data_IF_336644791113
#
_entry.id   IF_336644791113
#
_cell.length_a   1.000
_cell.length_b   1.000
_cell.length_c   1.000
_cell.angle_alpha   90.00
_cell.angle_beta   90.00
_cell.angle_gamma   90.00
#
_symmetry.space_group_name_H-M   'P 1'
#
loop_
_entity.id
_entity.type
_entity.pdbx_description
1 polymer ?
#
# COMPACT_ATOMS: atom_id res chain seq x y z
N UNK A 1 31.50 21.49 -2.88
CA UNK A 1 29.93 22.31 -2.65
C UNK A 1 29.54 21.41 -2.17
N UNK A 2 29.65 21.35 -0.06
CA UNK A 2 28.99 20.65 0.13
C UNK A 2 27.56 20.65 0.57
N UNK A 3 26.88 19.21 0.49
CA UNK A 3 25.51 18.98 0.25
C UNK A 3 24.77 19.70 1.46
N UNK A 4 23.69 20.63 1.22
CA UNK A 4 22.98 21.08 2.15
C UNK A 4 22.00 20.24 2.68
N UNK A 5 22.32 19.60 4.18
CA UNK A 5 22.21 18.81 5.08
C UNK A 5 20.91 19.46 5.74
N UNK A 6 19.81 19.88 5.04
CA UNK A 6 18.47 20.20 5.54
C UNK A 6 17.45 18.91 5.86
N UNK A 7 18.09 18.94 6.98
CA UNK A 7 17.49 17.45 7.63
C UNK A 7 16.43 18.35 8.59
N UNK A 8 15.99 19.37 8.34
CA UNK A 8 14.33 20.00 8.39
C UNK A 8 13.46 20.08 7.43
N UNK A 9 13.14 18.56 6.83
CA UNK A 9 12.62 18.73 5.46
C UNK A 9 10.84 18.34 5.97
N UNK A 10 10.37 19.44 6.19
CA UNK A 10 8.82 19.94 6.71
C UNK A 10 8.13 18.06 6.43
N UNK A 11 8.32 17.42 7.44
CA UNK A 11 6.91 16.63 7.86
C UNK A 11 5.85 17.37 6.70
N UNK A 12 5.10 16.76 5.97
CA UNK A 12 3.58 16.93 5.76
C UNK A 12 2.66 16.61 6.73
N UNK A 13 2.00 17.68 6.72
CA UNK A 13 0.60 17.10 7.97
C UNK A 13 -0.09 16.45 7.15
N UNK A 14 -0.51 14.79 8.07
CA UNK A 14 -0.94 13.98 7.82
C UNK A 14 -1.98 13.25 8.33
N UNK A 15 -2.76 14.76 8.96
CA UNK A 15 -4.12 14.81 9.57
C UNK A 15 -5.07 14.21 8.41
N UNK A 16 -5.31 14.82 7.28
CA UNK A 16 -6.09 13.95 6.58
C UNK A 16 -6.12 12.36 5.88
N UNK A 17 -4.41 12.40 5.93
CA UNK A 17 -4.09 11.11 5.62
C UNK A 17 -5.47 9.87 5.62
N UNK A 18 -5.14 9.04 4.64
CA UNK A 18 -6.28 7.58 4.50
C UNK A 18 -6.06 6.63 5.66
N UNK A 19 -4.87 6.54 6.12
CA UNK A 19 -4.93 5.60 7.83
C UNK A 19 -5.08 5.98 8.78
N UNK A 20 -5.43 7.33 9.12
CA UNK A 20 -6.21 8.00 10.02
C UNK A 20 -8.08 7.39 9.79
N UNK A 21 -8.34 7.33 8.97
CA UNK A 21 -9.66 7.01 8.15
C UNK A 21 -10.16 5.18 8.26
N UNK A 22 -8.60 4.30 8.34
CA UNK A 22 -8.95 3.18 8.27
C UNK A 22 -9.87 2.16 8.49
N UNK A 23 -9.77 3.05 10.22
CA UNK A 23 -10.16 1.89 11.05
C UNK A 23 -9.18 1.07 11.96
N UNK A 24 -7.62 1.59 11.73
CA UNK A 24 -7.01 0.99 12.72
C UNK A 24 -7.36 1.03 14.44
N UNK A 25 -6.30 0.28 14.72
CA UNK A 25 -6.37 -0.63 15.89
C UNK A 25 -4.80 -0.81 16.42
N UNK A 26 -4.31 -0.12 17.48
CA UNK A 26 -3.09 -0.55 18.05
C UNK A 26 -3.03 -1.30 19.15
N UNK A 27 -2.99 -2.43 18.97
CA UNK A 27 -2.66 -3.58 20.51
C UNK A 27 -1.60 -4.07 20.85
N UNK A 28 -2.03 -3.88 22.22
CA UNK A 28 -0.54 -4.20 22.93
C UNK A 28 -0.21 -5.37 23.50
N UNK A 29 0.52 -6.13 22.82
CA UNK A 29 0.64 -7.96 22.75
C UNK A 29 1.29 -8.28 24.43
N UNK A 30 1.61 -9.74 24.74
CA UNK A 30 1.65 -9.62 25.82
C UNK A 30 3.24 -9.54 25.94
N UNK A 31 4.33 -9.49 25.42
CA UNK A 31 5.75 -9.40 24.59
C UNK A 31 6.12 -8.02 25.38
N UNK A 32 4.36 -6.86 25.13
CA UNK A 32 5.28 -5.50 25.43
C UNK A 32 5.68 -4.80 23.72
N UNK A 33 5.25 -5.73 22.97
CA UNK A 33 4.92 -5.25 21.53
C UNK A 33 3.65 -4.84 21.08
N UNK A 34 3.53 -3.97 20.25
CA UNK A 34 2.51 -3.25 19.69
C UNK A 34 2.25 -3.88 17.89
N UNK A 35 1.03 -4.24 18.16
CA UNK A 35 0.50 -4.89 16.88
C UNK A 35 -0.69 -3.56 16.28
N UNK A 36 -0.52 -3.41 15.23
CA UNK A 36 -1.59 -2.32 14.45
C UNK A 36 -2.63 -3.37 13.65
N UNK A 37 -3.89 -3.53 14.36
CA UNK A 37 -4.98 -4.29 13.34
C UNK A 37 -5.94 -3.76 12.53
N UNK A 38 -6.56 -4.03 11.36
CA UNK A 38 -7.29 -3.38 10.85
C UNK A 38 -8.72 -4.08 11.38
N UNK A 39 -9.31 -3.25 11.75
CA UNK A 39 -10.81 -3.11 11.80
C UNK A 39 -11.75 -3.32 10.49
N UNK A 40 -12.23 -4.61 10.03
CA UNK A 40 -12.90 -4.86 9.00
C UNK A 40 -14.62 -3.75 8.79
N UNK A 41 -14.63 -3.09 7.95
CA UNK A 41 -15.75 -2.47 7.71
C UNK A 41 -16.43 -2.74 6.41
N UNK A 42 -17.95 -2.69 6.07
CA UNK A 42 -18.30 -2.66 4.55
C UNK A 42 -17.57 -2.36 3.12
N UNK A 43 -17.04 -1.01 3.72
CA UNK A 43 -16.18 -0.29 2.92
C UNK A 43 -15.27 -0.50 2.34
N UNK A 44 -14.06 -1.67 2.80
CA UNK A 44 -13.33 -2.29 2.67
C UNK A 44 -13.18 -3.78 1.96
N UNK A 45 -14.57 -4.02 1.57
CA UNK A 45 -14.64 -5.16 0.91
C UNK A 45 -15.45 -4.99 -0.36
N UNK A 46 -15.27 -5.92 -1.05
CA UNK A 46 -15.83 -6.10 -2.18
C UNK A 46 -17.22 -7.19 -1.90
N UNK A 47 -17.68 -7.26 -3.28
CA UNK A 47 -19.24 -7.79 -3.33
C UNK A 47 -19.18 -9.01 -2.69
N UNK A 48 -18.00 -10.01 -3.13
CA UNK A 48 -17.29 -11.15 -3.31
C UNK A 48 -17.14 -11.52 -1.47
N UNK A 49 -17.19 -9.97 -0.83
CA UNK A 49 -16.78 -10.75 0.77
C UNK A 49 -15.22 -10.47 0.60
N UNK A 50 -14.48 -10.40 -0.71
CA UNK A 50 -12.89 -9.87 -0.04
C UNK A 50 -12.74 -8.80 0.08
N UNK A 51 -11.39 -8.51 0.21
CA UNK A 51 -10.77 -7.46 0.95
C UNK A 51 -10.46 -6.35 -0.26
N UNK A 52 -10.70 -5.20 -0.69
CA UNK A 52 -10.09 -4.52 -1.63
C UNK A 52 -8.82 -4.29 -1.55
N UNK A 53 -8.35 -4.64 -2.93
CA UNK A 53 -7.22 -4.54 -2.83
C UNK A 53 -6.09 -3.51 -2.70
N UNK A 54 -6.63 -1.99 -2.70
CA UNK A 54 -6.01 -0.93 -2.62
C UNK A 54 -6.27 -0.77 -0.50
N UNK A 55 -7.03 -1.17 0.05
CA UNK A 55 -7.01 -1.58 1.22
C UNK A 55 -6.62 -2.25 1.76
N UNK A 56 -5.89 -3.64 1.12
CA UNK A 56 -4.69 -3.82 1.47
C UNK A 56 -3.19 -3.82 1.40
N UNK A 57 -2.81 -2.79 0.19
CA UNK A 57 -1.62 -1.95 -0.30
C UNK A 57 -1.90 -0.89 0.87
N UNK A 58 -2.94 -0.29 1.27
CA UNK A 58 -2.33 0.71 2.67
C UNK A 58 -2.22 0.12 3.76
N UNK A 59 -2.86 -0.89 4.05
CA UNK A 59 -2.51 -1.61 5.41
C UNK A 59 -1.30 -2.19 5.25
N UNK A 60 -0.97 -2.93 4.41
CA UNK A 60 0.45 -3.25 4.34
C UNK A 60 1.60 -2.59 4.12
N UNK A 61 1.23 -1.62 3.50
CA UNK A 61 2.87 -0.23 3.29
C UNK A 61 2.92 -0.06 4.43
N UNK A 62 1.77 0.17 5.75
CA UNK A 62 1.86 0.91 7.02
C UNK A 62 2.33 -0.49 8.01
N UNK A 63 2.38 -1.63 7.88
CA UNK A 63 1.99 -2.64 8.45
C UNK A 63 3.75 -3.01 8.73
N UNK A 64 4.69 -3.04 6.49
CA UNK A 64 5.95 -3.14 7.37
C UNK A 64 6.65 -2.40 7.84
N UNK A 65 6.38 -1.44 9.01
CA UNK A 65 7.21 -0.63 9.16
C UNK A 65 7.25 -1.08 10.85
N UNK A 66 6.38 -2.43 11.41
CA UNK A 66 5.97 -2.79 12.83
C UNK A 66 7.37 -3.60 13.15
N UNK A 67 7.89 -4.33 12.53
CA UNK A 67 9.49 -5.04 12.63
C UNK A 67 9.66 -4.68 14.05
N UNK A 68 10.14 -5.28 15.27
CA UNK A 68 11.14 -4.93 15.99
C UNK A 68 11.99 -4.03 16.17
N UNK A 69 12.91 -4.63 14.30
CA UNK A 69 13.99 -4.20 14.00
C UNK A 69 14.04 -2.59 13.42
N UNK A 70 12.56 -2.43 13.56
CA UNK A 70 12.16 -1.20 12.18
C UNK A 70 12.16 0.28 13.43
N UNK A 71 12.25 -0.38 14.87
CA UNK A 71 12.07 0.67 15.89
C UNK A 71 13.58 1.67 15.83
N UNK A 72 14.29 0.96 15.41
CA UNK A 72 16.43 1.32 15.51
C UNK A 72 16.46 2.47 13.94
N UNK A 73 15.63 2.30 12.78
CA UNK A 73 15.46 2.71 11.54
C UNK A 73 14.97 3.92 11.69
N UNK A 74 15.58 4.62 10.51
CA UNK A 74 15.13 6.10 10.60
C UNK A 74 14.42 6.14 9.47
N UNK A 75 13.40 6.83 8.43
CA UNK A 75 13.05 6.99 7.47
C UNK A 75 13.62 6.34 6.44
N UNK A 76 12.68 5.26 5.99
CA UNK A 76 12.46 4.02 4.67
C UNK A 76 11.57 5.07 3.53
N UNK A 77 12.04 3.99 2.55
CA UNK A 77 11.14 3.99 1.43
C UNK A 77 11.27 2.43 1.01
N UNK A 78 10.36 2.27 0.00
CA UNK A 78 10.00 1.45 -0.18
C UNK A 78 11.18 1.40 -1.58
N UNK A 79 11.33 0.16 -2.24
CA UNK A 79 12.04 -0.31 -3.70
C UNK A 79 10.85 -1.14 -4.35
N UNK A 80 10.31 -2.07 -3.71
CA UNK A 80 9.38 -3.45 -3.82
C UNK A 80 8.16 -3.41 -2.67
N UNK A 81 6.93 -3.55 -3.26
CA UNK A 81 5.74 -4.14 -2.58
C UNK A 81 5.39 -5.13 -3.33
N UNK A 82 5.19 -6.26 -2.94
CA UNK A 82 4.44 -7.61 -3.52
C UNK A 82 3.27 -7.84 -2.85
N UNK A 83 1.68 -8.21 -2.83
CA UNK A 83 0.72 -8.40 -2.48
C UNK A 83 0.39 -9.05 -3.40
N UNK A 84 -0.29 -10.49 -2.39
CA UNK A 84 -1.01 -11.60 -2.73
C UNK A 84 -1.87 -11.44 -1.92
N UNK A 85 -3.48 -11.50 -2.28
CA UNK A 85 -4.44 -11.65 -1.92
C UNK A 85 -4.59 -13.08 -1.87
N UNK A 86 -5.14 -13.60 -0.82
CA UNK A 86 -5.29 -15.38 -1.07
C UNK A 86 -7.06 -15.60 -0.42
N UNK A 87 -7.21 -15.33 0.31
CA UNK A 87 -8.82 -15.64 0.60
C UNK A 87 -9.68 -14.39 1.29
N UNK A 88 -11.09 -14.52 0.81
CA UNK A 88 -11.72 -13.79 1.74
C UNK A 88 -11.97 -14.15 3.47
N UNK A 89 -11.73 -12.79 4.12
CA UNK A 89 -11.74 -13.35 5.38
C UNK A 89 -13.33 -13.68 5.78
N UNK A 90 -13.10 -14.39 6.97
CA UNK A 90 -14.43 -14.70 7.69
C UNK A 90 -14.86 -14.12 8.85
N UNK A 91 -13.86 -13.61 9.52
CA UNK A 91 -13.48 -12.67 10.81
C UNK A 91 -14.02 -10.96 10.70
N UNK A 92 -13.94 -10.25 11.06
CA UNK A 92 -14.37 -9.27 11.12
C UNK A 92 -12.75 -7.90 11.31
N UNK A 93 -11.73 -8.79 11.96
CA UNK A 93 -10.60 -7.82 12.22
C UNK A 93 -9.45 -8.59 11.37
N UNK A 94 -8.02 -7.85 10.91
CA UNK A 94 -7.40 -8.47 9.76
C UNK A 94 -6.18 -7.80 10.82
N UNK A 95 -5.00 -8.95 11.11
CA UNK A 95 -3.79 -9.23 12.49
C UNK A 95 -2.67 -9.41 11.42
N UNK A 96 -1.80 -8.31 10.90
CA UNK A 96 -0.62 -8.49 10.89
C UNK A 96 0.45 -9.25 11.05
N UNK A 97 1.26 -10.17 10.43
CA UNK A 97 2.02 -10.93 11.07
C UNK A 97 3.77 -10.47 10.45
N UNK A 98 4.17 -9.38 10.50
CA UNK A 98 5.51 -8.69 10.13
C UNK A 98 6.67 -8.88 10.68
N UNK A 99 7.23 -9.64 9.51
CA UNK A 99 8.50 -9.99 9.95
C UNK A 99 9.58 -9.65 9.57
N UNK A 100 10.86 -9.25 9.66
CA UNK A 100 12.54 -9.13 9.26
C UNK A 100 12.92 -9.81 9.02
N UNK A 101 12.66 -10.18 7.44
CA UNK A 101 13.45 -11.41 6.54
C UNK A 101 15.05 -11.04 6.39
N UNK A 102 15.36 -9.48 6.32
CA UNK A 102 16.76 -9.38 6.17
C UNK A 102 16.82 -7.63 6.71
N UNK A 103 18.05 -7.79 7.74
CA UNK A 103 18.22 -6.19 7.70
C UNK A 103 19.46 -6.04 7.31
N UNK A 104 19.63 -5.08 6.44
CA UNK A 104 21.27 -4.61 5.59
C UNK A 104 21.02 -3.32 6.29
N UNK A 105 22.54 -2.77 5.72
CA UNK A 105 23.03 -1.47 6.02
C UNK A 105 22.22 -0.51 5.26
N UNK A 106 21.97 -0.90 4.01
CA UNK A 106 21.29 -0.10 3.31
C UNK A 106 19.63 -0.51 2.72
N UNK A 107 19.85 -1.58 2.76
CA UNK A 107 18.31 -2.26 2.26
C UNK A 107 17.56 -3.03 3.29
N UNK A 108 16.26 -3.59 3.51
CA UNK A 108 15.86 -4.79 4.21
C UNK A 108 14.68 -5.61 3.54
N UNK A 109 14.11 -7.18 3.93
CA UNK A 109 13.09 -7.16 3.50
C UNK A 109 12.12 -7.64 4.42
N UNK A 110 11.25 -7.05 4.85
CA UNK A 110 9.92 -7.48 5.60
C UNK A 110 8.85 -8.66 5.09
N UNK A 111 8.40 -9.43 5.62
CA UNK A 111 7.30 -10.71 5.22
C UNK A 111 6.28 -10.10 6.22
N UNK A 112 5.13 -10.32 5.34
CA UNK A 112 4.02 -10.52 6.27
C UNK A 112 2.97 -11.01 5.95
N UNK A 113 2.23 -11.60 6.92
CA UNK A 113 1.67 -12.69 6.72
C UNK A 113 0.04 -12.09 7.02
N UNK A 114 -1.08 -11.85 6.78
CA UNK A 114 -2.60 -11.65 7.45
C UNK A 114 -3.19 -12.30 7.70
N UNK A 115 -3.48 -13.15 8.86
CA UNK A 115 -4.86 -13.44 9.15
C UNK A 115 -5.95 -12.64 9.86
N UNK A 116 -7.00 -13.32 9.76
CA UNK A 116 -7.87 -12.60 10.37
C UNK A 116 -8.47 -13.42 11.75
N UNK A 117 -9.52 -12.81 12.57
CA UNK A 117 -9.47 -13.15 14.16
C UNK A 117 -10.09 -14.85 14.31
N UNK A 118 -10.90 -15.22 12.81
CA UNK A 118 -11.03 -16.81 13.26
C UNK A 118 -9.76 -17.40 12.52
N UNK A 119 -8.50 -16.92 12.08
CA UNK A 119 -7.54 -17.47 11.59
C UNK A 119 -7.25 -17.69 10.36
N UNK A 120 -7.86 -17.17 9.51
CA UNK A 120 -8.29 -17.24 7.77
C UNK A 120 -7.22 -16.61 7.47
N UNK A 121 -6.11 -17.21 6.65
CA UNK A 121 -4.47 -16.55 5.50
C UNK A 121 -5.36 -15.89 4.65
N UNK A 122 -5.38 -14.47 5.33
CA UNK A 122 -6.32 -13.77 3.81
C UNK A 122 -5.25 -12.84 2.77
N UNK A 123 -4.06 -12.77 3.32
CA UNK A 123 -3.14 -11.90 2.61
C UNK A 123 -1.53 -12.28 3.09
N UNK A 124 -0.99 -12.14 1.92
CA UNK A 124 0.47 -12.36 1.90
C UNK A 124 1.27 -10.99 1.22
N UNK A 125 2.41 -10.17 2.01
CA UNK A 125 3.21 -9.55 1.36
C UNK A 125 4.68 -9.66 1.81
N UNK A 126 5.52 -9.44 0.38
CA UNK A 126 7.01 -9.31 0.76
C UNK A 126 7.12 -7.82 0.28
N UNK A 127 8.14 -6.71 1.04
CA UNK A 127 8.68 -5.70 0.81
C UNK A 127 9.73 -5.38 0.72
N UNK A 128 10.43 -4.87 -0.09
CA UNK A 128 11.97 -4.65 -0.26
C UNK A 128 11.64 -3.31 0.38
N UNK A 129 12.56 -2.81 1.38
CA UNK A 129 12.68 -1.10 2.07
C UNK A 129 14.03 -0.91 1.61
N UNK A 130 14.42 0.45 1.25
CA UNK A 130 15.66 1.10 1.25
C UNK A 130 15.56 2.30 2.56
N UNK A 131 16.99 2.32 2.94
CA UNK A 131 17.36 2.91 3.97
C UNK A 131 18.20 4.12 3.41
N UNK A 132 18.10 5.80 3.40
CA UNK A 132 18.74 6.67 2.52
C UNK A 132 20.14 7.17 3.06
N UNK A 133 19.54 7.05 4.66
CA UNK A 133 20.52 7.07 5.55
C UNK A 133 21.55 6.54 5.99
N UNK A 134 21.27 5.29 5.30
CA UNK A 134 21.76 3.83 6.18
C UNK A 134 20.75 3.59 7.05
N UNK A 135 20.24 2.21 7.66
CA UNK A 135 20.08 1.77 9.18
C UNK A 135 20.63 2.26 9.81
N UNK A 136 20.68 3.59 10.21
CA UNK A 136 21.73 3.68 11.42
C UNK A 136 20.84 3.49 12.76
N UNK A 137 21.07 2.85 13.16
CA UNK A 137 20.92 2.71 14.60
C UNK A 137 20.97 4.44 15.53
N UNK A 138 19.44 5.11 15.46
CA UNK A 138 19.39 5.88 16.37
C UNK A 138 19.97 5.04 18.06
N UNK A 139 20.91 5.83 18.34
CA UNK A 139 21.20 5.16 19.37
C UNK A 139 20.16 5.10 20.31
N UNK A 140 20.15 3.85 21.18
CA UNK A 140 19.25 3.05 22.19
C UNK A 140 18.61 4.22 23.40
N UNK A 141 18.18 5.46 22.94
CA UNK A 141 17.49 6.27 24.00
C UNK A 141 15.70 5.40 23.66
N UNK A 142 15.40 4.96 24.83
CA UNK A 142 14.13 4.46 25.37
C UNK A 142 13.10 5.88 24.66
N UNK A 143 13.54 6.63 23.82
CA UNK A 143 12.50 7.89 23.42
C UNK A 143 12.11 7.70 21.59
N UNK A 144 13.07 6.57 21.29
CA UNK A 144 12.35 6.19 19.72
C UNK A 144 11.29 5.12 19.60
N UNK A 145 11.49 4.42 20.63
CA UNK A 145 10.74 3.23 20.86
C UNK A 145 8.49 4.13 20.86
N UNK A 146 8.79 4.87 21.74
CA UNK A 146 7.43 6.05 22.22
C UNK A 146 7.21 6.87 21.15
N UNK A 147 8.16 7.38 20.51
CA UNK A 147 8.00 8.42 19.17
C UNK A 147 6.95 7.86 18.04
N UNK A 148 7.85 6.24 17.93
CA UNK A 148 7.08 5.44 16.86
C UNK A 148 5.60 4.97 17.15
N UNK A 149 5.42 4.90 18.46
CA UNK A 149 4.38 4.19 19.04
C UNK A 149 3.16 5.50 19.11
N UNK A 150 3.53 6.65 19.07
CA UNK A 150 2.64 8.08 19.20
C UNK A 150 2.58 8.26 17.76
N UNK A 151 3.19 7.85 16.60
CA UNK A 151 3.77 7.97 15.16
C UNK A 151 1.80 7.15 14.79
N UNK A 152 1.81 5.98 15.06
CA UNK A 152 0.84 4.99 14.87
C UNK A 152 -0.75 5.13 15.50
N UNK A 153 -0.79 5.67 17.04
CA UNK A 153 -1.03 6.25 17.71
C UNK A 153 -2.67 6.99 17.17
N UNK A 154 -1.74 7.88 16.32
CA UNK A 154 -2.80 8.97 14.83
C UNK A 154 -3.62 8.57 14.27
N UNK A 155 -3.04 7.50 13.21
CA UNK A 155 -4.01 6.97 12.73
C UNK A 155 -4.88 5.93 13.29
N UNK A 156 -5.07 5.08 14.65
CA UNK A 156 -6.00 4.68 15.12
C UNK A 156 -7.27 5.06 15.23
N UNK A 157 -8.27 4.33 15.29
CA UNK A 157 -9.63 4.80 15.29
C UNK A 157 -10.38 4.13 14.86
N UNK A 158 -11.89 4.64 14.93
CA UNK A 158 -12.85 4.04 13.82
C UNK A 158 -12.96 3.71 12.03
N UNK A 159 -13.08 2.85 11.58
CA UNK A 159 -13.44 3.62 10.00
C UNK A 159 -14.27 4.80 9.98
N UNK A 160 -13.62 6.04 9.49
CA UNK A 160 -14.63 6.63 8.81
C UNK A 160 -14.14 7.61 7.31
N UNK A 161 -14.55 6.13 6.67
CA UNK A 161 -14.30 6.08 5.39
C UNK A 161 -15.93 5.81 4.77
N UNK A 162 -16.07 7.10 3.93
CA UNK A 162 -17.73 7.08 3.10
C UNK A 162 -17.67 6.54 1.77
N UNK A 163 -16.46 5.95 0.95
CA UNK A 163 -16.45 5.35 -0.26
C UNK A 163 -15.39 4.43 -0.25
N UNK A 164 -15.32 3.70 -1.40
CA UNK A 164 -14.55 2.77 -1.51
C UNK A 164 -12.99 3.64 -1.84
N UNK A 165 -11.89 3.54 -1.80
CA UNK A 165 -10.42 4.20 -1.93
C UNK A 165 -10.63 4.37 -2.93
N UNK A 166 -10.89 4.56 -4.06
CA UNK A 166 -10.86 5.22 -5.68
C UNK A 166 -11.23 6.25 -5.41
N UNK A 167 -12.31 5.90 -5.12
CA UNK A 167 -12.95 7.47 -4.81
C UNK A 167 -12.72 8.62 -4.28
N UNK A 168 -12.61 8.35 -2.75
CA UNK A 168 -11.46 8.78 -1.33
C UNK A 168 -10.40 9.29 -2.43
N UNK A 169 -9.58 8.37 -3.09
CA UNK A 169 -8.60 8.98 -3.77
C UNK A 169 -8.78 10.25 -4.98
N UNK A 170 -9.69 9.93 -5.42
CA UNK A 170 -10.18 10.68 -6.97
C UNK A 170 -9.30 10.23 -7.64
N UNK A 171 -9.47 8.61 -8.06
CA UNK A 171 -8.99 7.81 -9.39
C UNK A 171 -10.21 8.20 -10.30
N UNK A 172 -9.68 8.38 -11.39
CA UNK A 172 -10.81 8.64 -12.74
C UNK A 172 -10.16 8.08 -13.85
N UNK A 173 -11.09 7.37 -14.75
CA UNK A 173 -10.72 6.54 -16.24
C UNK A 173 -10.50 7.94 -16.67
N UNK A 174 -9.14 7.47 -17.72
CA UNK A 174 -9.09 8.87 -18.87
C UNK A 174 -8.49 7.94 -20.19
N UNK A 175 -7.29 8.87 -20.94
CA UNK A 175 -7.07 8.34 -21.73
C UNK A 175 -5.81 8.92 -21.53
N UNK A 176 -4.70 8.19 -22.11
CA UNK A 176 -3.51 8.89 -22.27
C UNK A 176 -3.10 9.54 -23.79
N UNK A 177 -1.72 10.10 -23.72
CA UNK A 177 -1.75 11.36 -25.22
C UNK A 177 -2.12 10.20 -26.59
N UNK A 178 -1.75 8.75 -26.35
CA UNK A 178 -2.30 8.14 -27.50
C UNK A 178 -3.09 6.86 -27.27
N UNK A 179 -4.42 8.04 -26.86
CA UNK A 179 -5.62 7.65 -26.56
C UNK A 179 -5.88 5.78 -26.24
N UNK A 180 -5.29 5.37 -25.23
CA UNK A 180 -5.42 4.24 -24.75
C UNK A 180 -5.80 4.55 -23.27
N UNK A 181 -6.66 3.73 -22.86
CA UNK A 181 -7.13 3.70 -21.53
C UNK A 181 -5.62 3.70 -20.64
N UNK A 182 -6.51 4.98 -19.65
CA UNK A 182 -5.70 5.00 -18.31
C UNK A 182 -6.35 5.70 -17.40
N UNK A 183 -5.91 5.61 -15.98
CA UNK A 183 -6.33 6.06 -14.70
C UNK A 183 -5.39 7.02 -14.09
N UNK A 184 -5.88 8.17 -13.51
CA UNK A 184 -5.67 9.51 -13.11
C UNK A 184 -5.71 8.98 -11.54
N UNK A 185 -4.72 9.61 -10.45
CA UNK A 185 -5.08 10.45 -9.42
C UNK A 185 -4.31 11.72 -8.47
N UNK A 186 -4.86 11.93 -8.37
CA UNK A 186 -4.20 13.58 -7.55
C UNK A 186 -3.02 13.48 -6.58
N UNK A 187 -2.22 14.30 -6.70
CA UNK A 187 -1.55 14.32 -5.45
C UNK A 187 -2.44 14.99 -4.41
N UNK A 188 -3.13 14.76 -3.24
CA UNK A 188 -3.97 15.48 -1.97
C UNK A 188 -3.17 14.58 -0.57
N UNK A 189 -3.33 15.29 0.12
CA UNK A 189 -2.82 15.13 1.51
C UNK A 189 -3.19 13.58 2.23
N UNK A 190 -4.40 13.33 1.50
CA UNK A 190 -5.27 12.27 1.92
C UNK A 190 -4.16 10.57 1.00
N UNK A 191 -3.75 10.96 -0.23
CA UNK A 191 -2.34 9.78 -0.34
C UNK A 191 -0.80 10.55 -0.83
N UNK A 192 -0.50 11.19 0.36
CA UNK A 192 0.90 11.77 0.42
C UNK A 192 1.54 11.63 1.83
N UNK A 193 2.42 10.86 1.88
CA UNK A 193 3.60 9.88 3.08
C UNK A 193 3.93 11.51 3.17
N UNK A 194 4.83 11.19 4.03
CA UNK A 194 5.22 12.35 5.48
C UNK A 194 6.39 12.85 4.88
N UNK A 195 7.14 12.12 3.63
CA UNK A 195 8.01 13.07 2.94
C UNK A 195 7.37 13.89 1.40
N UNK A 196 6.22 14.31 1.55
CA UNK A 196 5.67 14.72 0.56
C UNK A 196 4.91 13.94 -0.98
N UNK A 197 5.54 12.71 -0.94
CA UNK A 197 5.54 11.98 -1.87
C UNK A 197 4.04 10.91 -2.18
N UNK A 198 3.74 9.83 -3.16
CA UNK A 198 2.71 9.85 -2.79
C UNK A 198 3.05 8.14 -2.37
N UNK A 199 2.05 8.27 -1.50
CA UNK A 199 1.94 7.08 -0.51
C UNK A 199 1.62 5.52 -1.36
N UNK A 200 2.61 4.41 -1.23
CA UNK A 200 2.89 3.72 -1.70
C UNK A 200 1.53 2.32 -1.87
N UNK A 201 1.27 2.27 -0.59
CA UNK A 201 -0.30 2.21 -0.51
C UNK A 201 -1.33 2.97 -1.12
N UNK A 202 -1.58 3.61 -1.34
CA UNK A 202 -2.29 4.41 -2.43
C UNK A 202 -2.00 4.00 -3.65
N UNK A 203 -0.74 3.86 -4.24
CA UNK A 203 -0.32 3.67 -5.70
C UNK A 203 -0.26 2.23 -5.81
N UNK A 204 -0.98 1.01 -4.82
CA UNK A 204 -1.20 -0.10 -4.90
C UNK A 204 -3.16 -0.06 -5.55
N UNK A 205 -3.98 0.98 -4.77
CA UNK A 205 -5.20 1.05 -5.07
C UNK A 205 -5.27 1.58 -6.53
N UNK A 206 -4.42 2.57 -7.16
CA UNK A 206 -4.29 2.66 -8.38
C UNK A 206 -3.84 1.62 -9.50
N UNK A 207 -3.30 1.06 -9.10
CA UNK A 207 -2.38 0.11 -9.87
C UNK A 207 -3.72 -1.17 -9.99
N UNK A 208 -4.68 -1.13 -8.68
CA UNK A 208 -5.68 -2.03 -8.91
C UNK A 208 -6.82 -1.83 -9.76
N UNK A 209 -7.00 -0.87 -9.87
CA UNK A 209 -8.16 -0.37 -10.37
C UNK A 209 -7.90 0.04 -12.06
N UNK A 210 -6.65 0.47 -12.11
CA UNK A 210 -6.04 0.52 -13.87
C UNK A 210 -5.92 -1.16 -14.61
N UNK A 211 -5.55 -2.14 -13.39
CA UNK A 211 -5.03 -3.22 -13.67
C UNK A 211 -6.48 -3.97 -14.27
N UNK A 212 -7.77 -3.93 -13.25
CA UNK A 212 -8.81 -4.53 -13.18
C UNK A 212 -9.75 -4.07 -14.21
N UNK A 213 -9.44 -2.48 -14.22
CA UNK A 213 -10.60 -1.44 -15.89
C UNK A 213 -9.73 -2.22 -16.80
N UNK A 214 -8.94 -2.74 -17.16
CA UNK A 214 -8.29 -2.87 -18.71
C UNK A 214 -8.39 -4.34 -18.70
N UNK A 215 -8.56 -5.47 -17.48
CA UNK A 215 -8.79 -6.49 -17.46
C UNK A 215 -10.25 -7.19 -18.02
N UNK A 216 -11.26 -5.95 -17.57
CA UNK A 216 -12.81 -6.06 -17.68
C UNK A 216 -12.98 -6.71 -19.28
N UNK A 217 -13.50 -7.65 -19.22
CA UNK A 217 -14.08 -8.36 -20.79
C UNK A 217 -16.01 -8.23 -20.72
N UNK A 218 -16.42 -7.49 -19.83
CA UNK A 218 -17.49 -7.72 -19.71
C UNK A 218 -18.26 -8.85 -19.04
N UNK A 219 -17.92 -9.97 -18.59
CA UNK A 219 -18.09 -11.15 -18.50
C UNK A 219 -18.60 -11.60 -17.04
N UNK A 220 -18.09 -9.99 -16.03
CA UNK A 220 -18.70 -10.49 -15.29
C UNK A 220 -17.54 -9.60 -14.06
N UNK A 221 -17.47 -9.40 -12.81
CA UNK A 221 -16.62 -8.53 -11.72
C UNK A 221 -15.01 -8.79 -12.20
N UNK A 222 -14.56 -7.95 -12.09
CA UNK A 222 -12.70 -7.71 -12.12
C UNK A 222 -12.15 -8.17 -10.27
N UNK A 223 -11.22 -8.77 -10.07
CA UNK A 223 -10.88 -8.51 -8.57
C UNK A 223 -9.15 -8.80 -9.37
N UNK A 224 -8.02 -8.53 -8.39
CA UNK A 224 -6.87 -8.33 -8.37
C UNK A 224 -6.82 -9.38 -7.16
N UNK A 225 -5.78 -10.60 -7.66
CA UNK A 225 -5.49 -11.01 -7.27
C UNK A 225 -3.67 -11.44 -6.51
N UNK A 226 -3.26 -10.28 -7.23
CA UNK A 226 -1.57 -10.29 -7.11
C UNK A 226 -1.48 -8.90 -7.74
N UNK A 227 -0.87 -7.73 -7.24
CA UNK A 227 -0.04 -7.33 -8.06
C UNK A 227 1.82 -7.12 -6.80
N UNK A 228 2.87 -6.88 -7.48
CA UNK A 228 5.00 -6.46 -7.53
C UNK A 228 4.66 -4.96 -8.13
N UNK A 229 4.70 -3.69 -7.38
CA UNK A 229 5.29 -2.97 -7.57
C UNK A 229 6.67 -2.42 -7.58
N UNK A 230 7.29 -2.02 -8.29
CA UNK A 230 8.82 -1.16 -7.83
C UNK A 230 8.60 0.43 -8.28
N UNK A 231 8.91 0.43 -7.00
CA UNK A 231 9.49 1.97 -7.17
C UNK A 231 10.61 2.67 -7.54
N UNK A 232 10.35 3.06 -8.88
CA UNK A 232 11.73 3.82 -9.23
C UNK A 232 11.97 5.18 -9.36
N UNK A 233 11.53 6.43 -8.43
CA UNK A 233 11.36 7.22 -8.30
C UNK A 233 10.19 7.93 -7.08
N UNK A 234 10.35 8.86 -6.22
CA UNK A 234 9.38 9.56 -5.43
C UNK A 234 8.42 10.01 -6.54
N UNK A 235 6.99 9.84 -6.12
CA UNK A 235 6.29 10.10 -7.06
C UNK A 235 6.36 11.58 -5.97
N UNK A 236 6.48 13.33 -6.71
CA UNK A 236 5.76 14.37 -5.87
C UNK A 236 5.41 15.00 -6.49
N UNK A 237 5.23 14.82 -7.78
CA UNK A 237 4.62 15.59 -8.93
C UNK A 237 2.48 14.85 -9.22
N UNK A 238 2.03 15.42 -8.67
CA UNK A 238 0.33 15.09 -9.38
C UNK A 238 0.25 15.71 -10.22
N UNK A 239 -0.86 15.25 -11.08
CA UNK A 239 -1.48 13.76 -11.09
C UNK A 239 -0.42 12.77 -11.63
N UNK A 240 -0.93 11.31 -11.15
CA UNK A 240 -0.13 10.08 -11.62
C UNK A 240 -1.01 9.06 -12.73
N UNK A 241 -0.46 9.35 -13.36
CA UNK A 241 -1.21 8.29 -14.72
C UNK A 241 -0.67 6.96 -14.77
N UNK A 242 -1.58 5.96 -14.39
CA UNK A 242 -1.52 4.81 -14.69
C UNK A 242 -1.78 4.38 -15.92
N UNK A 243 -0.96 3.70 -16.64
CA UNK A 243 -1.15 3.20 -18.09
C UNK A 243 -1.28 1.65 -18.13
N UNK A 244 -2.16 0.72 -17.87
CA UNK A 244 -1.94 -0.74 -17.94
C UNK A 244 -1.93 -1.14 -19.36
N UNK A 245 -1.66 -2.60 -19.49
CA UNK A 245 -1.15 -3.06 -20.92
C UNK A 245 -1.57 -4.48 -19.99
N UNK A 246 -2.77 -5.07 -20.91
CA UNK A 246 -2.59 -6.75 -20.87
C UNK A 246 -1.71 -7.09 -21.83
N UNK A 247 -0.14 -8.20 -21.49
CA UNK A 247 0.30 -8.79 -21.31
C UNK A 247 -0.31 -10.35 -21.83
N UNK A 248 -1.49 -10.52 -21.13
CA UNK A 248 -1.76 -12.14 -21.56
C UNK A 248 -2.78 -12.55 -20.87
N UNK A 249 -3.99 -13.17 -21.38
CA UNK A 249 -4.79 -14.07 -20.86
C UNK A 249 -4.64 -15.54 -20.43
N UNK A 250 -4.89 -15.84 -19.41
CA UNK A 250 -4.72 -17.76 -19.16
C UNK A 250 -6.20 -17.63 -18.98
N UNK A 251 -6.68 -18.84 -19.25
CA UNK A 251 -8.09 -18.89 -18.24
C UNK A 251 -9.10 -18.01 -17.93
N UNK A 252 -9.51 -17.92 -16.75
CA UNK A 252 -10.24 -16.36 -15.90
C UNK A 252 -9.57 -15.20 -15.76
N UNK A 253 -7.88 -15.36 -15.84
CA UNK A 253 -6.92 -14.59 -15.40
C UNK A 253 -6.00 -13.92 -16.72
N UNK A 254 -5.97 -12.22 -16.16
CA UNK A 254 -4.90 -11.69 -17.26
C UNK A 254 -3.68 -10.95 -16.51
N UNK A 255 -2.56 -11.09 -16.88
CA UNK A 255 -1.32 -10.41 -16.45
C UNK A 255 -1.62 -9.36 -17.35
N UNK A 256 -1.60 -8.23 -16.71
CA UNK A 256 -1.72 -6.58 -16.78
C UNK A 256 -0.28 -6.10 -16.39
N UNK A 257 0.64 -5.49 -16.94
CA UNK A 257 1.40 -4.38 -17.14
C UNK A 257 1.04 -2.88 -16.45
N UNK A 258 1.16 -2.69 -15.70
CA UNK A 258 0.57 -1.38 -15.40
C UNK A 258 1.87 -0.05 -15.17
N UNK A 259 2.15 1.04 -15.90
CA UNK A 259 3.60 2.26 -15.76
C UNK A 259 2.31 3.19 -15.24
N UNK A 260 3.27 3.82 -14.35
CA UNK A 260 2.62 5.11 -13.31
C UNK A 260 3.82 6.17 -13.56
N UNK A 261 3.40 7.32 -14.02
CA UNK A 261 3.59 8.62 -14.28
C UNK A 261 2.88 9.48 -13.96
N UNK A 262 4.31 10.67 -13.37
CA UNK A 262 3.85 11.80 -12.69
C UNK A 262 3.77 12.89 -13.77
N UNK A 263 3.32 13.98 -13.46
CA UNK A 263 2.75 14.97 -14.09
C UNK A 263 3.92 15.66 -15.23
N UNK A 264 5.15 14.94 -14.96
CA UNK A 264 6.20 15.81 -15.62
C UNK A 264 6.67 14.60 -17.04
N UNK A 265 5.72 13.58 -16.71
CA UNK A 265 5.66 12.53 -17.76
C UNK A 265 6.64 11.49 -16.89
N UNK A 266 7.77 11.59 -16.21
CA UNK A 266 8.44 10.39 -15.63
C UNK A 266 8.04 9.59 -14.76
N UNK A 267 8.54 7.91 -15.32
CA UNK A 267 7.95 6.74 -14.86
C UNK A 267 8.50 7.03 -13.45
N UNK A 268 7.86 6.68 -12.49
CA UNK A 268 7.97 6.68 -11.33
C UNK A 268 7.44 5.04 -10.37
N UNK A 269 6.45 4.25 -10.89
CA UNK A 269 6.13 2.99 -10.75
C UNK A 269 6.55 2.14 -11.62
N UNK A 270 6.63 1.05 -11.51
CA UNK A 270 6.48 -0.40 -12.67
C UNK A 270 5.76 -1.32 -11.96
N UNK A 271 4.54 -2.35 -12.57
CA UNK A 271 3.62 -2.66 -11.86
C UNK A 271 3.74 -4.12 -12.82
N UNK A 272 3.14 -5.16 -11.84
CA UNK A 272 2.93 -6.03 -12.89
C UNK A 272 1.47 -6.91 -12.03
N UNK A 273 0.30 -6.78 -12.17
CA UNK A 273 -0.85 -7.16 -11.49
C UNK A 273 -1.39 -8.87 -12.27
N UNK A 274 -1.83 -9.69 -11.24
CA UNK A 274 -2.41 -10.98 -12.16
C UNK A 274 -4.35 -10.41 -11.33
N UNK A 275 -5.18 -10.30 -12.59
CA UNK A 275 -6.37 -9.95 -12.56
C UNK A 275 -7.36 -11.39 -12.88
N UNK A 276 -8.71 -11.71 -11.98
CA UNK A 276 -8.95 -12.59 -11.72
C UNK A 276 -10.60 -11.94 -13.12
N UNK A 277 -11.00 -12.68 -13.87
CA UNK A 277 -12.31 -12.02 -14.54
C UNK A 277 -13.14 -12.58 -14.61
N UNK A 278 -14.26 -12.20 -14.70
CA UNK A 278 -16.01 -13.67 -14.84
C UNK A 278 -16.27 -14.19 -13.33
N UNK A 279 -16.93 -14.97 -13.72
CA UNK A 279 -17.59 -15.76 -12.27
C UNK A 279 -17.32 -16.82 -11.51
N UNK A 280 -15.66 -16.84 -11.75
CA UNK A 280 -14.42 -17.63 -11.41
C UNK A 280 -13.51 -16.58 -10.30
N UNK A 281 -14.04 -14.97 -10.65
CA UNK A 281 -13.47 -14.03 -9.82
C UNK A 281 -14.17 -14.03 -8.04
N UNK A 282 -15.11 -14.57 -8.19
CA UNK A 282 -16.17 -15.09 -6.73
C UNK A 282 -16.07 -15.89 -6.11
N UNK A 283 -14.56 -16.96 -6.08
CA UNK A 283 -14.50 -18.08 -5.67
C UNK A 283 -13.60 -18.21 -4.55
#
# INVERSE_FOLDING_TARGET
MPADTDTDRVRHDMSDHVLGQLGLRLELLEDGHHRLDLDLSPVHLLEDGSVDFGVLGVFLDLASSQPPEMRRVGPFLHADITVHQLRAPQGRTLHPTPRMARMGRRTGIVEIDVHDDTGVHVARSVQELVFPQGAATVDAHDDAGDAREEFLRRFTGECSLRAPLPEVFGIREETDAQQRPAWSMPLTGVVQNGFGALYGGAAASLVDVAAAGVADDGDGPTRTLHAAMRFLAPGTKGPFLAVPRVVGRHGATATVAVEIRDAQDRLIILADAIVAAGADAAG
#
